data_IF_817212737965
#
_entry.id   IF_817212737965
#
_cell.length_a   1.000
_cell.length_b   1.000
_cell.length_c   1.000
_cell.angle_alpha   90.00
_cell.angle_beta   90.00
_cell.angle_gamma   90.00
#
_symmetry.space_group_name_H-M   'P 1'
#
loop_
_entity.id
_entity.type
_entity.pdbx_description
1 polymer ?
#
# COMPACT_ATOMS: atom_id res chain seq x y z
N UNK A 1 22.07 -27.09 -13.21
CA UNK A 1 20.46 -26.81 -13.02
C UNK A 1 19.76 -25.85 -12.13
N UNK A 2 19.78 -25.09 -13.13
CA UNK A 2 19.41 -23.61 -11.97
C UNK A 2 18.08 -23.99 -11.25
N UNK A 3 17.68 -24.37 -9.82
CA UNK A 3 16.67 -24.30 -9.43
C UNK A 3 15.88 -22.86 -9.40
N UNK A 4 15.02 -22.68 -10.26
CA UNK A 4 14.08 -21.67 -10.07
C UNK A 4 13.27 -21.34 -8.87
N UNK A 5 14.09 -20.21 -7.89
CA UNK A 5 13.16 -20.08 -6.39
C UNK A 5 11.70 -19.63 -7.21
N UNK A 6 10.58 -20.84 -6.90
CA UNK A 6 9.77 -20.57 -6.93
C UNK A 6 9.13 -19.17 -6.34
N UNK A 7 9.21 -17.77 -6.16
CA UNK A 7 8.70 -16.65 -5.64
C UNK A 7 7.57 -16.91 -5.31
N UNK A 8 7.14 -17.17 -4.18
CA UNK A 8 5.56 -17.11 -3.97
C UNK A 8 5.05 -15.61 -3.63
N UNK A 9 4.40 -14.76 -4.51
CA UNK A 9 3.74 -13.37 -4.69
C UNK A 9 2.38 -14.09 -4.28
N UNK A 10 2.23 -12.99 -2.99
CA UNK A 10 0.85 -13.31 -2.53
C UNK A 10 0.35 -11.80 -2.04
N UNK A 11 -1.39 -11.87 -2.47
CA UNK A 11 -2.08 -10.45 -2.81
C UNK A 11 -3.04 -10.51 -1.49
N UNK A 12 -2.18 -9.87 -0.42
CA UNK A 12 -3.21 -9.76 0.83
C UNK A 12 -3.97 -8.35 0.88
N UNK A 13 -5.28 -8.20 1.43
CA UNK A 13 -6.07 -7.50 1.87
C UNK A 13 -5.03 -6.49 2.39
N UNK A 14 -5.57 -5.04 2.20
CA UNK A 14 -5.27 -4.32 2.58
C UNK A 14 -5.61 -3.90 4.63
N UNK A 15 -4.83 -4.21 5.40
CA UNK A 15 -5.78 -4.07 6.63
C UNK A 15 -4.52 -3.23 8.03
N UNK A 16 -5.16 -2.61 8.57
CA UNK A 16 -4.97 -1.45 9.33
C UNK A 16 -3.68 -1.81 10.13
N UNK A 17 -3.10 -3.53 10.52
CA UNK A 17 -1.54 -3.90 11.06
C UNK A 17 -1.21 -3.71 10.36
N UNK A 18 -0.93 -3.33 8.69
CA UNK A 18 0.05 -2.75 7.34
C UNK A 18 0.29 -1.57 7.72
N UNK A 19 -0.21 -0.39 8.03
CA UNK A 19 -0.02 0.72 8.20
C UNK A 19 1.12 1.26 8.77
N UNK A 20 1.65 0.09 10.00
CA UNK A 20 3.12 0.81 10.15
C UNK A 20 4.28 0.42 8.74
N UNK A 21 3.63 -0.44 8.13
CA UNK A 21 5.01 -1.04 7.20
C UNK A 21 4.24 -0.02 5.62
N UNK A 22 3.22 0.57 5.54
CA UNK A 22 2.97 1.77 4.26
C UNK A 22 3.81 2.87 4.92
N UNK A 23 3.83 3.13 5.91
CA UNK A 23 4.34 4.50 6.69
C UNK A 23 6.13 3.90 6.00
N UNK A 24 6.42 3.35 6.70
CA UNK A 24 8.02 3.03 6.52
C UNK A 24 8.12 3.10 4.75
N UNK A 25 7.31 2.83 3.92
CA UNK A 25 7.46 2.86 2.39
C UNK A 25 6.97 3.74 1.92
N UNK A 26 6.18 4.43 1.83
CA UNK A 26 5.83 6.44 1.99
C UNK A 26 7.09 7.03 2.24
N UNK A 27 7.72 6.92 3.48
CA UNK A 27 8.64 7.30 4.05
C UNK A 27 10.09 7.27 3.10
N UNK A 28 10.30 6.04 2.37
CA UNK A 28 11.58 6.59 1.70
C UNK A 28 12.43 6.87 0.58
N UNK A 29 13.21 7.21 0.18
CA UNK A 29 13.34 9.18 -0.42
C UNK A 29 12.85 8.71 -1.85
N UNK A 30 12.80 7.61 -2.43
CA UNK A 30 12.19 6.94 -3.71
C UNK A 30 10.96 6.57 -4.02
N UNK A 31 10.46 6.70 -2.82
CA UNK A 31 8.94 6.60 -3.06
C UNK A 31 8.43 8.15 -3.10
N UNK A 32 8.66 8.84 -1.99
CA UNK A 32 8.39 10.28 -1.46
C UNK A 32 8.91 10.94 -2.50
N UNK A 33 9.72 10.77 -3.43
CA UNK A 33 9.59 11.80 -4.64
C UNK A 33 8.88 11.77 -5.89
N UNK A 34 8.32 10.28 -6.21
CA UNK A 34 7.28 9.95 -7.02
C UNK A 34 6.07 10.02 -6.67
N UNK A 35 5.78 10.12 -5.51
CA UNK A 35 4.50 10.20 -4.60
C UNK A 35 3.61 11.75 -4.22
N UNK A 36 4.99 11.98 -3.02
CA UNK A 36 4.30 13.36 -2.35
C UNK A 36 5.93 13.75 -1.91
N UNK A 37 6.32 14.49 -2.27
CA UNK A 37 7.85 15.00 -1.91
C UNK A 37 7.39 16.00 -0.70
N UNK A 38 6.25 16.68 -0.66
CA UNK A 38 5.63 17.68 -0.12
C UNK A 38 5.26 17.06 1.65
N UNK A 39 4.24 15.99 1.77
CA UNK A 39 4.06 15.77 2.59
C UNK A 39 4.66 15.02 3.49
N UNK A 40 4.92 14.98 4.88
CA UNK A 40 5.73 14.47 5.86
C UNK A 40 4.33 13.59 6.10
N UNK A 41 4.10 12.31 6.15
CA UNK A 41 3.25 10.91 6.31
C UNK A 41 3.71 10.74 7.69
N UNK A 42 2.75 10.57 8.29
CA UNK A 42 2.85 10.17 9.48
C UNK A 42 1.54 8.86 9.65
N UNK A 43 1.66 8.14 10.97
CA UNK A 43 0.74 6.85 11.14
C UNK A 43 -0.57 7.55 10.76
N UNK A 44 -1.01 8.64 12.08
CA UNK A 44 -2.05 9.69 11.85
C UNK A 44 -3.09 9.94 10.31
N UNK A 45 -1.99 10.53 9.58
CA UNK A 45 -2.49 11.07 7.97
C UNK A 45 -2.69 9.61 7.42
N UNK A 46 -1.81 8.57 7.47
CA UNK A 46 -2.23 7.35 7.19
C UNK A 46 -3.40 6.63 7.08
N UNK A 47 -3.69 7.01 8.83
CA UNK A 47 -5.35 5.94 8.56
C UNK A 47 -5.94 7.12 8.17
N UNK A 48 -6.40 8.31 8.46
CA UNK A 48 -7.33 9.06 7.99
C UNK A 48 -7.17 8.85 6.10
N UNK A 49 -6.13 8.61 5.64
CA UNK A 49 -6.57 8.43 3.76
C UNK A 49 -6.79 6.75 4.15
N UNK A 50 -6.37 5.97 4.74
CA UNK A 50 -6.18 4.33 4.11
C UNK A 50 -7.18 3.65 4.81
N UNK A 51 -7.66 4.04 5.86
CA UNK A 51 -8.67 3.45 6.66
C UNK A 51 -10.03 3.53 5.77
N UNK A 52 -10.66 4.40 4.85
CA UNK A 52 -11.10 3.85 3.75
C UNK A 52 -11.22 2.78 2.87
N UNK A 53 -9.65 2.52 2.49
CA UNK A 53 -9.22 1.80 1.33
C UNK A 53 -9.44 0.29 2.69
N UNK A 54 -9.26 0.28 3.10
CA UNK A 54 -9.33 -1.01 4.36
C UNK A 54 -10.97 -1.28 4.35
N UNK A 55 -11.88 -0.30 4.31
CA UNK A 55 -13.59 -0.47 4.29
C UNK A 55 -14.00 -1.06 2.75
N UNK A 56 -12.68 -0.84 1.99
CA UNK A 56 -13.46 -1.45 0.19
C UNK A 56 -13.49 0.16 -0.46
N UNK A 57 -13.57 1.09 0.05
CA UNK A 57 -13.58 2.26 -0.92
C UNK A 57 -12.77 3.49 -0.56
N UNK A 58 -12.62 4.33 -1.69
CA UNK A 58 -11.75 5.48 -1.38
C UNK A 58 -12.67 6.63 -1.49
N UNK A 59 -12.20 8.01 -1.22
CA UNK A 59 -12.88 9.61 -1.34
C UNK A 59 -11.72 9.78 -2.53
N UNK A 60 -12.42 10.10 -3.68
CA UNK A 60 -12.21 10.82 -4.66
C UNK A 60 -13.37 11.86 -4.71
N UNK A 61 -12.35 13.41 -4.72
CA UNK A 61 -13.64 14.61 -4.24
C UNK A 61 -14.67 14.53 -3.34
N UNK A 62 -14.73 13.75 -2.14
CA UNK A 62 -15.38 13.64 -1.23
C UNK A 62 -16.66 12.57 -1.86
N UNK A 63 -16.38 11.80 -3.21
CA UNK A 63 -17.34 10.38 -3.81
C UNK A 63 -16.72 9.04 -2.98
N UNK A 64 -17.44 8.79 -2.43
CA UNK A 64 -16.97 6.91 -2.10
C UNK A 64 -17.03 6.16 -3.79
N UNK A 65 -15.63 5.90 -4.10
CA UNK A 65 -15.60 5.16 -4.76
C UNK A 65 -15.38 3.76 -4.38
N UNK A 66 -15.43 2.77 -4.91
CA UNK A 66 -15.27 1.27 -4.51
C UNK A 66 -13.87 1.01 -5.12
N UNK A 67 -12.83 0.23 -4.03
CA UNK A 67 -11.63 -0.65 -4.69
C UNK A 67 -11.46 -1.34 -3.48
N UNK A 68 -10.34 -2.42 -3.98
CA UNK A 68 -9.62 -3.11 -3.48
C UNK A 68 -8.55 -2.93 -3.47
N UNK A 69 -8.00 -2.82 -1.99
CA UNK A 69 -6.81 -2.43 -1.55
C UNK A 69 -5.87 -4.29 -1.40
N UNK A 70 -4.56 -3.74 -1.57
CA UNK A 70 -3.81 -5.25 -1.42
C UNK A 70 -2.22 -4.65 -1.20
N UNK A 71 -1.48 -5.45 -0.36
CA UNK A 71 -0.29 -5.57 -0.51
C UNK A 71 0.34 -6.84 -1.19
N UNK A 72 1.89 -6.53 -1.80
CA UNK A 72 2.55 -7.43 -2.24
C UNK A 72 3.07 -8.06 -1.11
N UNK A 73 2.76 -9.44 -0.98
CA UNK A 73 3.98 -10.31 -0.23
C UNK A 73 4.79 -11.06 -0.89
N UNK A 74 6.01 -11.08 -0.88
CA UNK A 74 6.35 -12.32 -2.09
C UNK A 74 7.67 -12.81 -0.68
N UNK A 75 7.94 -14.32 -0.88
CA UNK A 75 8.14 -15.06 0.43
C UNK A 75 8.27 -14.46 1.70
N UNK A 76 6.95 -14.29 2.29
CA UNK A 76 6.85 -13.32 3.56
C UNK A 76 7.37 -12.22 3.54
N UNK A 77 8.04 -11.85 2.76
CA UNK A 77 8.75 -10.02 2.51
C UNK A 77 7.65 -9.16 1.59
N UNK A 78 7.48 -8.02 2.64
CA UNK A 78 6.20 -7.10 1.65
C UNK A 78 7.66 -6.50 1.05
N UNK A 79 6.88 -6.77 -0.10
CA UNK A 79 7.96 -6.19 -1.44
C UNK A 79 8.01 -4.92 -2.15
N UNK A 80 6.27 -4.35 -2.09
CA UNK A 80 6.09 -3.11 -2.16
C UNK A 80 4.36 -3.26 -2.24
N UNK A 81 3.57 -1.90 -2.44
CA UNK A 81 2.28 -1.90 -2.80
C UNK A 81 2.28 -1.66 -4.53
N UNK A 82 1.27 -2.64 -4.85
CA UNK A 82 1.43 -2.71 -6.69
C UNK A 82 -0.17 -1.70 -6.56
N UNK A 83 0.92 -0.42 -7.14
CA UNK A 83 -0.44 0.56 -7.74
C UNK A 83 -1.45 0.57 -7.16
N UNK A 84 -1.62 1.79 -6.26
CA UNK A 84 -2.99 2.36 -5.88
C UNK A 84 -3.97 2.57 -6.87
N UNK A 85 -3.89 1.78 -8.45
CA UNK A 85 -4.73 2.26 -9.37
C UNK A 85 -5.16 1.00 -9.84
N UNK A 86 -6.59 0.65 -9.68
CA UNK A 86 -7.07 -0.57 -10.61
C UNK A 86 -8.63 -0.29 -10.17
N UNK A 87 -9.26 0.74 -10.84
CA UNK A 87 -10.35 0.25 -11.60
C UNK A 87 -10.82 1.93 -11.83
#
# INVERSE_FOLDING_TARGET
MHENGNMNINFIPLSTSHFSFLLKWLEMPHVKLWWDEDIKWSLELIEQKYLSYVKGYKLENNDPKNIQAYIIEADHTPIGYPNLQCL
#
